data_IF_267884574526
#
_entry.id   IF_267884574526
#
_cell.length_a   1.000
_cell.length_b   1.000
_cell.length_c   1.000
_cell.angle_alpha   90.00
_cell.angle_beta   90.00
_cell.angle_gamma   90.00
#
_symmetry.space_group_name_H-M   'P 1'
#
loop_
_entity.id
_entity.type
_entity.pdbx_description
1 polymer ?
#
# COMPACT_ATOMS: atom_id res chain seq x y z
N UNK A 1 11.77 19.14 -14.67
CA UNK A 1 10.89 18.57 -13.65
C UNK A 1 11.51 16.72 -14.00
N UNK A 2 12.35 16.34 -13.55
CA UNK A 2 11.97 14.85 -13.97
C UNK A 2 13.05 14.40 -13.02
N UNK A 3 14.04 14.68 -11.93
CA UNK A 3 15.10 14.61 -10.99
C UNK A 3 14.02 13.27 -9.74
N UNK A 4 12.49 13.50 -9.55
CA UNK A 4 12.08 12.45 -7.99
C UNK A 4 11.44 10.78 -9.32
N UNK A 5 11.61 11.28 -10.26
CA UNK A 5 11.35 10.05 -11.42
C UNK A 5 12.65 8.95 -11.51
N UNK A 6 13.44 9.82 -12.05
CA UNK A 6 14.27 9.23 -11.86
C UNK A 6 15.44 8.37 -10.55
N UNK A 7 15.04 9.17 -9.34
CA UNK A 7 15.92 8.98 -8.51
C UNK A 7 14.83 8.21 -8.02
N UNK A 8 13.55 7.54 -8.21
CA UNK A 8 12.65 6.30 -7.68
C UNK A 8 13.08 5.07 -8.94
N UNK A 9 13.18 4.98 -10.04
CA UNK A 9 13.78 3.82 -10.70
C UNK A 9 14.97 3.22 -10.54
N UNK A 10 15.95 3.36 -10.10
CA UNK A 10 17.79 2.80 -9.79
C UNK A 10 17.82 2.45 -8.48
N UNK A 11 17.19 2.27 -7.65
CA UNK A 11 17.83 0.72 -6.71
C UNK A 11 18.08 -0.25 -7.19
N UNK A 12 18.98 -0.60 -7.23
CA UNK A 12 19.69 -1.54 -8.28
C UNK A 12 19.47 -2.71 -7.28
N UNK A 13 18.13 -3.47 -7.99
CA UNK A 13 17.65 -4.06 -7.42
C UNK A 13 19.11 -5.67 -7.49
N UNK A 14 19.75 -6.08 -6.31
CA UNK A 14 20.17 -6.71 -6.18
C UNK A 14 19.89 -8.10 -6.65
N UNK A 15 21.08 -9.12 -7.47
CA UNK A 15 20.67 -10.13 -7.91
C UNK A 15 19.46 -11.05 -7.88
N UNK A 16 19.98 -11.12 -6.35
CA UNK A 16 18.70 -12.17 -5.65
C UNK A 16 17.27 -11.88 -6.23
N UNK A 17 17.18 -10.34 -5.74
CA UNK A 17 15.78 -9.61 -6.75
C UNK A 17 15.57 -10.28 -7.81
N UNK A 18 16.05 -10.22 -8.85
CA UNK A 18 16.32 -10.43 -10.15
C UNK A 18 15.57 -11.76 -10.32
N UNK A 19 16.76 -12.81 -9.42
CA UNK A 19 16.65 -14.24 -9.64
C UNK A 19 14.75 -14.43 -9.05
N UNK A 20 14.72 -13.73 -7.96
CA UNK A 20 13.50 -14.15 -7.51
C UNK A 20 12.21 -13.68 -8.39
N UNK A 21 12.08 -12.76 -9.07
CA UNK A 21 10.75 -12.92 -9.92
C UNK A 21 10.90 -13.82 -11.14
N UNK A 22 11.54 -14.43 -11.24
CA UNK A 22 11.92 -16.25 -12.83
C UNK A 22 10.78 -17.17 -11.70
N UNK A 23 10.07 -16.93 -10.52
CA UNK A 23 9.62 -17.80 -9.80
C UNK A 23 7.96 -17.57 -9.80
N UNK A 24 7.36 -18.74 -9.75
CA UNK A 24 5.75 -18.63 -9.34
C UNK A 24 5.54 -17.16 -8.92
N UNK A 25 4.07 -16.69 -9.15
CA UNK A 25 3.83 -15.48 -8.55
C UNK A 25 3.25 -15.53 -7.10
N UNK A 26 2.74 -16.66 -7.23
CA UNK A 26 2.13 -17.68 -5.78
C UNK A 26 3.31 -18.20 -4.71
N UNK A 27 4.43 -18.04 -5.37
CA UNK A 27 5.65 -18.80 -4.56
C UNK A 27 6.06 -17.35 -3.80
N UNK A 28 6.45 -16.42 -4.59
CA UNK A 28 7.31 -15.00 -4.01
C UNK A 28 6.16 -14.38 -3.27
N UNK A 29 4.68 -14.41 -3.44
CA UNK A 29 3.94 -14.42 -2.59
C UNK A 29 3.87 -14.94 -0.88
N UNK A 30 3.58 -16.28 -0.95
CA UNK A 30 3.74 -16.81 -0.15
C UNK A 30 5.33 -17.02 1.02
N UNK A 31 6.29 -16.61 0.19
CA UNK A 31 8.12 -16.00 0.74
C UNK A 31 7.31 -14.77 1.40
N UNK A 32 6.72 -13.90 1.12
CA UNK A 32 6.38 -12.26 1.34
C UNK A 32 5.68 -12.46 2.74
N UNK A 33 4.49 -13.39 2.60
CA UNK A 33 3.83 -13.81 3.84
C UNK A 33 4.31 -14.33 4.81
N UNK A 34 5.25 -15.49 4.26
CA UNK A 34 5.81 -15.81 5.79
C UNK A 34 7.01 -14.60 6.39
N UNK A 35 7.50 -13.85 5.84
CA UNK A 35 8.40 -12.78 5.59
C UNK A 35 7.79 -11.74 6.59
N UNK A 36 6.60 -11.81 6.40
CA UNK A 36 5.54 -10.21 6.86
C UNK A 36 5.20 -11.26 8.38
N UNK A 37 4.12 -12.59 7.93
CA UNK A 37 4.46 -13.00 9.34
C UNK A 37 5.44 -13.34 10.72
N UNK A 38 6.40 -13.38 10.08
CA UNK A 38 7.49 -13.84 10.76
C UNK A 38 8.32 -12.16 11.13
N UNK A 39 8.02 -11.36 10.41
CA UNK A 39 8.34 -10.10 10.96
C UNK A 39 7.32 -9.60 11.86
N UNK A 40 5.95 -9.76 11.73
CA UNK A 40 4.92 -9.48 12.70
C UNK A 40 4.91 -10.32 14.13
N UNK A 41 5.64 -11.24 13.80
CA UNK A 41 6.03 -12.07 15.39
C UNK A 41 7.50 -12.40 16.29
N UNK A 42 8.30 -11.81 15.04
CA UNK A 42 9.35 -12.00 15.90
C UNK A 42 9.86 -10.32 15.51
N UNK A 43 9.69 -9.20 16.85
CA UNK A 43 9.90 -7.83 16.25
C UNK A 43 11.69 -7.89 16.22
N UNK A 44 12.84 -8.53 16.36
CA UNK A 44 13.96 -8.62 16.11
C UNK A 44 14.21 -8.85 14.84
N UNK A 45 13.22 -9.99 14.22
CA UNK A 45 13.40 -9.66 12.44
C UNK A 45 12.53 -8.97 11.65
N UNK A 46 11.27 -8.37 12.23
CA UNK A 46 11.18 -7.00 11.74
C UNK A 46 11.55 -5.91 12.13
N UNK A 47 12.52 -5.98 13.18
CA UNK A 47 13.59 -4.95 13.20
C UNK A 47 14.54 -5.30 11.87
N UNK A 48 15.17 -6.23 11.63
CA UNK A 48 15.86 -6.94 10.36
C UNK A 48 15.38 -6.35 8.88
N UNK A 49 14.20 -6.65 9.20
CA UNK A 49 13.37 -6.45 7.91
C UNK A 49 13.04 -4.89 7.01
N UNK A 50 12.58 -4.22 8.82
CA UNK A 50 12.46 -2.75 8.41
C UNK A 50 13.74 -2.12 7.41
N UNK A 51 15.11 -2.16 8.27
CA UNK A 51 16.48 -1.77 7.60
C UNK A 51 16.66 -2.39 6.27
N UNK A 52 16.27 -3.57 6.25
CA UNK A 52 16.64 -4.26 4.21
C UNK A 52 15.73 -3.25 3.43
N UNK A 53 14.49 -3.33 4.00
CA UNK A 53 13.59 -2.40 2.96
C UNK A 53 13.27 -1.42 2.63
N UNK A 54 14.16 -0.03 3.82
CA UNK A 54 13.74 1.30 3.86
C UNK A 54 15.28 1.79 3.71
N UNK A 55 16.39 1.12 3.99
CA UNK A 55 18.09 1.72 4.12
C UNK A 55 18.26 2.40 5.21
N UNK A 56 17.04 2.48 6.21
CA UNK A 56 17.35 3.47 7.49
C UNK A 56 18.34 2.66 8.24
N UNK A 57 19.42 3.15 8.96
CA UNK A 57 20.08 2.63 9.69
C UNK A 57 19.63 2.83 10.86
N UNK A 58 18.38 2.38 11.65
CA UNK A 58 17.72 2.35 12.86
C UNK A 58 18.00 1.65 14.33
N UNK A 59 18.48 2.40 15.40
CA UNK A 59 18.87 1.27 16.33
C UNK A 59 17.37 0.71 17.29
N UNK A 60 17.62 -0.45 17.91
CA UNK A 60 16.86 -1.32 18.34
C UNK A 60 15.31 -0.62 19.24
N UNK A 61 16.08 0.46 19.90
CA UNK A 61 15.31 0.96 20.57
C UNK A 61 14.50 2.44 19.90
N UNK A 62 15.18 2.64 18.60
CA UNK A 62 14.11 3.90 18.15
C UNK A 62 13.40 2.43 17.12
N UNK A 63 13.52 1.49 16.96
CA UNK A 63 12.55 0.73 15.98
C UNK A 63 11.29 0.12 17.08
N UNK A 64 11.43 0.22 17.98
CA UNK A 64 10.02 -0.49 18.79
C UNK A 64 8.96 0.37 18.90
N UNK A 65 9.21 1.84 18.74
CA UNK A 65 7.53 2.42 18.80
C UNK A 65 7.30 2.36 17.06
N UNK A 66 7.77 1.92 15.89
CA UNK A 66 7.80 1.61 14.78
C UNK A 66 6.90 0.41 14.47
N UNK A 67 7.49 -0.43 15.23
CA UNK A 67 6.78 -1.92 15.57
C UNK A 67 5.72 -2.05 16.56
N UNK A 68 5.79 -1.25 17.16
CA UNK A 68 3.97 -0.88 17.49
C UNK A 68 3.15 -0.75 17.17
N UNK A 69 3.54 0.89 16.01
CA UNK A 69 2.42 0.90 15.01
C UNK A 69 2.73 -0.22 13.91
N UNK A 70 3.18 -0.96 13.33
CA UNK A 70 3.02 -2.08 12.86
C UNK A 70 1.81 -2.85 13.41
N UNK A 71 2.11 -3.12 14.73
CA UNK A 71 1.16 -4.40 14.86
C UNK A 71 -0.24 -4.27 15.16
N UNK A 72 -0.57 -2.75 15.39
CA UNK A 72 -1.51 -1.57 15.68
C UNK A 72 -2.48 -1.70 14.10
N UNK A 73 -1.34 -1.19 13.05
CA UNK A 73 -1.49 -1.50 11.42
C UNK A 73 -1.96 -2.31 10.68
N UNK A 74 -1.23 -3.49 11.03
CA UNK A 74 -1.94 -5.04 10.74
C UNK A 74 -3.20 -5.59 11.65
N UNK A 75 -3.49 -5.00 12.42
CA UNK A 75 -4.40 -5.34 13.68
C UNK A 75 -5.50 -4.73 13.04
N UNK A 76 -5.61 -3.45 12.23
CA UNK A 76 -6.82 -3.06 12.45
C UNK A 76 -6.81 -2.89 10.61
N UNK A 77 -6.09 -3.71 9.71
CA UNK A 77 -6.25 -4.20 8.13
C UNK A 77 -6.95 -5.31 8.34
N UNK A 78 -6.43 -6.83 9.48
CA UNK A 78 -7.09 -8.17 9.64
C UNK A 78 -8.08 -7.68 10.11
N UNK A 79 -8.73 -6.79 11.40
CA UNK A 79 -10.40 -6.81 11.61
C UNK A 79 -10.94 -5.88 10.57
N UNK A 80 -10.54 -4.71 10.33
CA UNK A 80 -11.32 -3.69 9.52
C UNK A 80 -11.20 -3.88 7.98
N UNK A 81 -10.23 -5.04 7.34
CA UNK A 81 -10.05 -4.70 6.00
C UNK A 81 -11.57 -5.60 5.56
N UNK A 82 -12.35 -5.05 4.65
CA UNK A 82 -12.83 -5.62 3.69
C UNK A 82 -12.13 -6.63 2.40
N UNK A 83 -13.25 -7.67 2.23
CA UNK A 83 -12.47 -8.68 1.67
C UNK A 83 -11.69 -8.52 0.56
N UNK A 84 -12.17 -7.34 -0.17
CA UNK A 84 -11.05 -6.61 -1.51
C UNK A 84 -10.00 -5.75 -0.91
N UNK A 85 -10.12 -5.24 0.52
CA UNK A 85 -9.29 -3.70 0.68
C UNK A 85 -8.51 -4.25 1.94
N UNK A 86 -7.42 -4.80 1.93
CA UNK A 86 -6.96 -5.64 2.96
C UNK A 86 -5.07 -5.69 2.94
N UNK A 87 -4.36 -5.85 3.96
CA UNK A 87 -2.86 -6.74 3.97
C UNK A 87 -3.37 -8.44 3.64
N UNK A 88 -4.16 -9.23 3.59
CA UNK A 88 -4.55 -10.17 3.32
C UNK A 88 -5.70 -10.51 2.05
N UNK A 89 -5.96 -9.36 1.24
CA UNK A 89 -6.70 -9.72 -0.30
C UNK A 89 -5.50 -9.69 -0.81
N UNK A 90 -4.68 -11.06 -1.13
CA UNK A 90 -3.50 -11.32 -1.80
C UNK A 90 -4.03 -11.64 -3.32
N UNK A 91 -3.70 -11.39 -4.47
CA UNK A 91 -3.81 -11.76 -5.52
C UNK A 91 -2.55 -13.09 -5.63
N UNK A 92 -3.31 -14.09 -5.48
CA UNK A 92 -2.40 -15.13 -5.29
C UNK A 92 -1.90 -15.78 -7.14
N UNK A 93 -2.59 -15.37 -8.03
CA UNK A 93 -1.91 -15.65 -9.23
C UNK A 93 -1.65 -14.44 -10.08
N UNK A 94 -1.93 -13.02 -9.84
CA UNK A 94 -1.39 -12.07 -10.32
C UNK A 94 -0.35 -12.04 -10.86
N UNK A 95 0.10 -11.16 -12.43
CA UNK A 95 1.67 -11.05 -12.26
C UNK A 95 2.06 -10.02 -11.87
N UNK A 96 3.25 -9.50 -10.99
CA UNK A 96 3.84 -8.34 -10.96
C UNK A 96 3.44 -7.33 -11.20
N UNK A 97 3.07 -5.74 -10.85
CA UNK A 97 2.24 -5.26 -10.92
C UNK A 97 3.39 -3.66 -10.54
N UNK A 98 3.85 -3.07 -11.06
CA UNK A 98 4.14 -1.80 -10.88
C UNK A 98 3.70 -0.13 -10.22
N UNK A 99 2.20 -0.43 -11.32
CA UNK A 99 1.97 0.73 -11.58
C UNK A 99 -0.06 0.31 -11.37
N UNK A 100 -1.15 1.14 -10.70
CA UNK A 100 -1.75 0.75 -10.92
C UNK A 100 -2.61 0.44 -12.07
N UNK A 101 -3.80 -0.27 -12.05
CA UNK A 101 -4.87 -0.52 -13.38
C UNK A 101 -5.52 0.71 -14.34
N UNK A 102 -5.77 1.66 -13.00
CA UNK A 102 -6.39 2.34 -13.59
C UNK A 102 -5.86 4.05 -13.79
N UNK A 103 -6.24 5.05 -14.30
CA UNK A 103 -6.00 6.05 -14.84
C UNK A 103 -5.92 6.86 -13.63
N UNK A 104 -4.27 7.33 -12.74
CA UNK A 104 -4.44 8.37 -12.05
C UNK A 104 -4.70 9.93 -12.77
N UNK A 105 -5.04 10.54 -12.37
CA UNK A 105 -5.81 12.08 -13.15
C UNK A 105 -3.98 12.59 -12.93
N UNK A 106 -4.19 13.75 -14.25
CA UNK A 106 -3.13 14.55 -14.30
C UNK A 106 -2.32 15.57 -13.96
N UNK A 107 -3.24 16.01 -12.76
CA UNK A 107 -2.85 16.89 -11.66
C UNK A 107 -1.94 16.18 -10.76
N UNK A 108 -1.86 14.86 -10.39
CA UNK A 108 -1.30 14.09 -9.74
C UNK A 108 -0.11 14.04 -10.38
N UNK A 109 1.24 14.70 -9.04
CA UNK A 109 2.58 13.86 -9.25
C UNK A 109 3.09 13.88 -8.08
N UNK A 110 4.24 12.98 -7.79
CA UNK A 110 4.75 12.02 -8.95
C UNK A 110 4.02 10.57 -9.43
N UNK A 111 3.94 10.54 -10.62
CA UNK A 111 3.02 9.42 -10.96
C UNK A 111 3.34 7.87 -10.89
N UNK A 112 2.31 6.87 -10.46
CA UNK A 112 2.82 5.79 -10.38
C UNK A 112 3.50 5.49 -8.96
N UNK A 113 3.49 6.16 -8.29
CA UNK A 113 3.88 6.10 -6.64
C UNK A 113 2.98 6.33 -5.81
N UNK A 114 2.85 6.34 -4.34
CA UNK A 114 1.88 6.87 -3.45
C UNK A 114 2.25 8.42 -3.78
N UNK A 115 3.34 9.04 -3.85
CA UNK A 115 2.97 10.38 -4.05
C UNK A 115 2.48 11.54 -3.04
N UNK A 116 1.57 12.29 -3.68
CA UNK A 116 0.80 13.04 -2.65
C UNK A 116 -0.82 12.31 -1.71
N UNK A 117 -1.06 10.99 -2.34
CA UNK A 117 -2.14 10.12 -1.70
C UNK A 117 -1.12 9.36 -0.94
N UNK A 118 -1.61 9.26 0.28
CA UNK A 118 -1.20 7.99 1.09
C UNK A 118 -2.53 7.13 1.69
N UNK A 119 -3.33 7.58 1.33
CA UNK A 119 -4.89 6.93 1.81
C UNK A 119 -4.25 5.69 1.78
N UNK A 120 -4.42 4.49 1.28
CA UNK A 120 -3.93 3.15 1.37
C UNK A 120 -3.03 2.84 2.20
N UNK A 121 -2.07 3.50 2.57
CA UNK A 121 -0.78 3.13 3.44
C UNK A 121 -1.35 4.03 5.13
N UNK A 122 -2.56 4.53 5.16
CA UNK A 122 -3.08 5.04 6.32
C UNK A 122 -4.38 3.87 6.33
N UNK A 123 -5.10 4.08 7.62
CA UNK A 123 -6.04 3.76 8.34
C UNK A 123 -7.22 4.67 7.80
N UNK A 124 -6.76 4.88 6.82
CA UNK A 124 -7.84 6.51 6.32
C UNK A 124 -9.91 6.25 6.56
N UNK A 125 -9.99 5.04 6.02
CA UNK A 125 -11.34 4.42 6.90
C UNK A 125 -11.45 4.32 8.28
N UNK A 126 -10.64 4.69 9.31
CA UNK A 126 -10.56 5.26 10.55
C UNK A 126 -11.31 6.27 10.56
N UNK A 127 -11.45 7.03 11.86
CA UNK A 127 -11.41 8.24 12.63
C UNK A 127 -10.54 8.98 12.25
N UNK A 128 -9.91 10.48 12.22
CA UNK A 128 -8.39 10.55 12.30
C UNK A 128 -8.02 10.69 13.88
N UNK A 129 -8.42 10.41 14.87
CA UNK A 129 -7.79 10.10 16.15
C UNK A 129 -7.22 8.39 16.36
N UNK A 130 -7.86 7.39 15.39
CA UNK A 130 -7.61 6.24 15.44
C UNK A 130 -6.73 5.80 14.14
N UNK A 131 -6.23 6.79 13.03
CA UNK A 131 -5.61 6.70 12.07
C UNK A 131 -4.38 6.10 12.19
N UNK A 132 -3.75 4.78 11.53
CA UNK A 132 -2.36 4.66 11.54
C UNK A 132 -1.72 4.58 10.83
N UNK A 133 -0.24 5.28 10.11
CA UNK A 133 0.43 4.98 9.00
C UNK A 133 0.57 3.25 8.98
N UNK A 134 1.29 2.94 7.39
CA UNK A 134 1.89 1.76 7.47
C UNK A 134 3.71 2.35 8.00
N UNK A 135 4.05 1.01 8.57
CA UNK A 135 5.45 1.49 8.85
C UNK A 135 6.58 1.87 7.80
N UNK A 136 6.05 1.61 6.46
CA UNK A 136 7.06 1.62 5.61
C UNK A 136 7.19 3.07 4.74
N UNK A 137 5.58 3.65 5.22
CA UNK A 137 4.94 5.41 4.78
C UNK A 137 6.25 6.17 5.07
N UNK A 138 7.57 6.70 4.21
CA UNK A 138 7.78 8.16 4.78
C UNK A 138 7.23 9.51 4.75
N UNK A 139 7.83 10.24 4.49
CA UNK A 139 7.44 11.87 4.60
C UNK A 139 6.40 12.25 2.81
N UNK A 140 6.56 11.61 1.54
CA UNK A 140 6.57 12.20 0.42
C UNK A 140 6.54 10.89 -0.54
N UNK A 141 6.94 9.53 0.06
CA UNK A 141 6.79 8.52 -0.54
C UNK A 141 6.93 6.75 0.27
N UNK A 142 6.47 6.26 -0.66
CA UNK A 142 6.80 4.74 0.17
C UNK A 142 7.89 3.99 0.03
N UNK A 143 8.70 3.85 1.21
CA UNK A 143 10.27 3.61 0.86
C UNK A 143 10.34 1.79 0.29
N UNK A 144 9.45 1.41 0.69
CA UNK A 144 9.36 -0.23 -0.05
C UNK A 144 9.23 -0.11 -2.26
N UNK A 145 8.98 0.95 -2.35
CA UNK A 145 8.38 1.11 -3.98
C UNK A 145 9.28 0.37 -4.78
N UNK A 146 8.75 0.33 -5.70
CA UNK A 146 9.50 -0.78 -6.81
C UNK A 146 10.37 -2.03 -6.34
N UNK A 147 10.43 -2.38 -5.09
CA UNK A 147 11.09 -3.56 -4.59
C UNK A 147 9.80 -4.68 -4.79
N UNK A 148 10.61 -5.98 -4.46
CA UNK A 148 9.60 -7.28 -4.81
C UNK A 148 8.25 -7.39 -3.46
N UNK A 149 8.09 -6.70 -2.36
CA UNK A 149 7.06 -6.61 -1.77
C UNK A 149 6.09 -5.45 -2.73
N UNK A 150 6.73 -4.53 -2.67
CA UNK A 150 5.51 -3.60 -4.08
C UNK A 150 5.23 -3.71 -5.13
N UNK A 151 5.95 -4.35 -5.89
CA UNK A 151 5.29 -5.48 -7.25
C UNK A 151 4.80 -6.38 -6.92
N UNK A 152 4.36 -7.86 -6.07
CA UNK A 152 4.03 -8.70 -5.87
C UNK A 152 2.87 -8.06 -4.59
N UNK A 153 2.53 -7.90 -3.50
CA UNK A 153 1.32 -7.27 -3.38
C UNK A 153 0.62 -6.43 -3.23
N UNK A 154 -0.22 -5.89 -2.38
CA UNK A 154 -1.17 -4.89 -2.55
C UNK A 154 -1.01 -3.75 -3.09
N UNK A 155 -0.28 -3.32 -2.36
CA UNK A 155 0.54 -1.82 -2.72
C UNK A 155 0.63 -1.07 -4.22
N UNK A 156 1.86 -2.37 -4.57
CA UNK A 156 2.02 -1.91 -6.34
C UNK A 156 0.63 -1.84 -7.07
N UNK A 157 -0.11 -2.79 -6.50
CA UNK A 157 -1.27 -2.92 -7.90
C UNK A 157 -2.49 -1.90 -7.62
N UNK A 158 -2.56 -1.45 -6.01
CA UNK A 158 -4.12 -0.36 -5.83
C UNK A 158 -4.08 0.30 -6.50
N UNK A 159 -5.35 1.36 -7.09
CA UNK A 159 -6.35 0.12 -7.32
C UNK A 159 -6.76 -0.81 -7.61
N UNK A 160 -7.15 -2.32 -7.44
CA UNK A 160 -7.56 -3.54 -8.22
C UNK A 160 -8.80 -3.09 -9.06
N UNK A 161 -9.59 -2.39 -7.90
CA UNK A 161 -10.80 -1.97 -8.18
C UNK A 161 -11.69 -0.91 -7.65
N UNK A 162 -12.79 -0.52 -8.35
CA UNK A 162 -13.66 0.39 -7.33
C UNK A 162 -14.03 0.28 -5.76
N UNK A 163 -14.11 -1.24 -5.67
CA UNK A 163 -14.33 -1.21 -4.23
C UNK A 163 -13.35 -0.59 -3.16
N UNK A 164 -12.00 -0.53 -3.77
CA UNK A 164 -10.61 -0.21 -3.13
C UNK A 164 -10.86 1.03 -2.81
N UNK A 165 -10.95 1.37 -3.95
CA UNK A 165 -11.43 3.19 -4.50
C UNK A 165 -12.11 3.85 -3.30
N UNK A 166 -13.49 3.56 -3.18
CA UNK A 166 -14.23 3.39 -1.72
C UNK A 166 -13.72 3.33 -0.88
N UNK A 167 -13.14 2.32 -0.36
CA UNK A 167 -12.85 1.83 0.70
C UNK A 167 -11.55 2.96 1.40
N UNK A 168 -10.35 3.07 0.78
CA UNK A 168 -9.22 4.36 0.71
C UNK A 168 -9.56 5.66 0.09
N UNK A 169 -10.65 5.70 -0.59
CA UNK A 169 -11.07 7.09 -0.87
C UNK A 169 -10.38 8.11 -1.82
N UNK A 170 -8.82 7.11 -2.46
CA UNK A 170 -7.55 8.25 -2.76
C UNK A 170 -8.37 9.45 -3.49
N UNK A 171 -7.92 10.52 -3.77
CA UNK A 171 -8.45 11.48 -4.81
C UNK A 171 -7.85 11.32 -6.11
N UNK A 172 -6.41 10.59 -6.16
CA UNK A 172 -5.15 10.57 -7.46
C UNK A 172 -6.14 9.63 -8.21
N UNK A 173 -7.63 8.87 -7.96
CA UNK A 173 -7.82 8.23 -8.77
C UNK A 173 -9.31 8.22 -9.28
N UNK A 174 -9.68 8.25 -10.40
CA UNK A 174 -10.90 8.72 -11.07
C UNK A 174 -11.86 7.52 -10.63
N UNK A 175 -13.22 7.88 -9.99
CA UNK A 175 -14.17 6.92 -10.07
C UNK A 175 -14.56 6.71 -11.09
N UNK A 176 -14.55 5.76 -12.59
CA UNK A 176 -15.25 5.83 -13.88
C UNK A 176 -17.02 5.36 -13.34
N UNK A 177 -17.69 6.95 -13.68
CA UNK A 177 -19.23 7.27 -13.59
C UNK A 177 -20.09 5.94 -13.80
N UNK A 178 -19.48 5.24 -15.26
CA UNK A 178 -20.39 3.75 -15.12
C UNK A 178 -20.56 2.49 -14.02
N UNK A 179 -19.73 2.66 -13.19
CA UNK A 179 -19.23 1.93 -12.42
C UNK A 179 -20.41 2.71 -11.09
N UNK A 180 -20.47 3.41 -10.87
CA UNK A 180 -21.24 3.86 -9.68
C UNK A 180 -23.01 3.37 -9.68
N UNK A 181 -23.28 2.98 -11.13
CA UNK A 181 -24.65 2.37 -11.72
C UNK A 181 -25.04 0.85 -11.13
N UNK A 182 -23.56 -0.03 -10.89
CA UNK A 182 -23.70 -1.53 -10.80
C UNK A 182 -23.09 -2.13 -9.52
N UNK A 183 -23.70 -0.98 -8.43
CA UNK A 183 -23.23 -1.40 -7.15
C UNK A 183 -24.57 -1.54 -6.03
N UNK A 184 -25.32 -2.85 -5.72
CA UNK A 184 -26.59 -3.02 -5.15
C UNK A 184 -25.79 -2.07 -3.75
N UNK A 185 -26.70 -1.63 -2.89
CA UNK A 185 -26.36 -1.12 -1.49
C UNK A 185 -25.98 0.26 -1.45
N UNK A 186 -27.43 0.74 -0.69
CA UNK A 186 -27.76 2.13 -0.16
C UNK A 186 -26.06 2.55 1.25
N UNK A 187 -25.46 1.49 1.62
CA UNK A 187 -24.71 2.20 2.60
C UNK A 187 -23.36 3.06 1.73
N UNK A 188 -23.00 2.39 0.34
CA UNK A 188 -21.85 2.78 0.29
C UNK A 188 -22.02 4.43 -0.13
N UNK A 189 -22.98 5.17 -0.63
CA UNK A 189 -23.22 5.82 -1.36
C UNK A 189 -23.49 7.56 -0.25
N UNK A 190 -23.89 6.64 0.98
CA UNK A 190 -23.87 8.04 2.31
C UNK A 190 -22.17 8.20 2.18
N UNK A 191 -21.08 7.27 2.61
CA UNK A 191 -19.83 7.78 2.56
C UNK A 191 -19.16 8.59 1.68
N UNK A 192 -19.21 7.91 0.50
CA UNK A 192 -18.80 8.90 -0.69
C UNK A 192 -18.90 10.58 -1.01
N UNK A 193 -20.59 10.50 -0.61
CA UNK A 193 -21.38 11.55 -1.05
C UNK A 193 -20.78 12.69 0.20
N UNK A 194 -20.38 12.32 1.64
CA UNK A 194 -19.65 13.31 2.29
C UNK A 194 -18.59 13.08 2.12
N UNK A 195 -17.17 12.72 1.80
CA UNK A 195 -15.72 12.78 1.47
C UNK A 195 -16.07 13.60 0.12
N UNK A 196 -16.89 13.98 -0.82
CA UNK A 196 -17.24 14.85 -2.22
C UNK A 196 -17.53 15.91 -1.85
N UNK A 197 -18.09 16.11 -0.85
CA UNK A 197 -18.68 17.50 0.22
C UNK A 197 -17.72 18.29 0.55
N UNK A 198 -16.83 17.71 1.43
CA UNK A 198 -15.54 18.01 2.13
C UNK A 198 -14.22 17.88 1.33
N UNK A 199 -14.33 18.19 -0.27
CA UNK A 199 -13.35 18.13 -1.07
C UNK A 199 -13.24 19.49 -1.93
N UNK A 200 -14.87 20.02 -1.93
CA UNK A 200 -15.40 21.30 -2.61
C UNK A 200 -16.09 22.25 -2.09
N UNK A 201 -15.73 22.30 -0.77
CA UNK A 201 -15.45 23.29 -0.02
C UNK A 201 -14.24 23.74 1.04
#
# INVERSE_FOLDING_TARGET
MSKVADLVSERPHGWLQSCLRFLPPAFIRSLIVADLTLATCNPLWGWWLYRRWTDRSITWRGYWPIYKRWLVFTWQHYRYGKSHAGLWAIAWRSPPMRHARHSERDDYQPKGSCGTCSNCCKTSWRPPAEQVACPFLGENHCMIYGGLFWDYFNCGRYPTGQPELRVYACPRFTIAQTDLRGGDGAHGARHVRLVLRDLNE
#
